data_IF_458531925628
#
_entry.id   IF_458531925628
#
_cell.length_a   1.000
_cell.length_b   1.000
_cell.length_c   1.000
_cell.angle_alpha   90.00
_cell.angle_beta   90.00
_cell.angle_gamma   90.00
#
_symmetry.space_group_name_H-M   'P 1'
#
loop_
_entity.id
_entity.type
_entity.pdbx_description
1 polymer ?
#
# COMPACT_ATOMS: atom_id res chain seq x y z
N UNK A 1 -32.60 -59.84 53.15
CA UNK A 1 -33.55 -59.32 52.07
C UNK A 1 -32.72 -58.19 51.28
N UNK A 2 -32.63 -58.18 49.80
CA UNK A 2 -32.14 -57.78 48.74
C UNK A 2 -30.93 -57.00 48.51
N UNK A 3 -29.96 -57.72 48.40
CA UNK A 3 -28.72 -57.33 47.12
C UNK A 3 -29.40 -56.47 46.46
N UNK A 4 -28.48 -54.95 45.96
CA UNK A 4 -28.54 -54.36 44.83
C UNK A 4 -27.03 -54.47 43.89
N UNK A 5 -27.32 -55.25 42.97
CA UNK A 5 -25.88 -55.09 42.24
C UNK A 5 -25.89 -53.50 41.63
N UNK A 6 -25.06 -53.40 41.46
CA UNK A 6 -24.49 -52.04 41.03
C UNK A 6 -23.53 -52.09 40.06
N UNK A 7 -24.38 -52.05 38.24
CA UNK A 7 -23.26 -51.99 37.58
C UNK A 7 -21.75 -51.06 37.16
N UNK A 8 -20.91 -51.65 36.29
CA UNK A 8 -19.63 -50.69 35.79
C UNK A 8 -20.58 -49.95 35.08
N UNK A 9 -20.13 -48.32 35.27
CA UNK A 9 -20.01 -46.75 34.40
C UNK A 9 -18.93 -47.02 33.65
N UNK A 10 -19.13 -47.44 31.95
CA UNK A 10 -18.19 -47.49 31.06
C UNK A 10 -17.60 -46.02 30.65
N UNK A 11 -16.37 -45.93 30.63
CA UNK A 11 -15.52 -44.63 30.42
C UNK A 11 -15.53 -45.03 29.07
N UNK A 12 -15.64 -43.36 28.25
CA UNK A 12 -15.49 -43.42 26.63
C UNK A 12 -16.02 -43.61 25.88
N UNK A 13 -16.57 -42.68 24.70
CA UNK A 13 -15.62 -42.23 23.75
C UNK A 13 -15.78 -40.69 23.95
N UNK A 14 -15.61 -39.95 24.34
CA UNK A 14 -14.95 -38.40 23.74
C UNK A 14 -13.94 -37.94 23.60
N UNK A 15 -13.08 -39.02 22.46
CA UNK A 15 -12.03 -38.52 22.12
C UNK A 15 -11.64 -38.85 20.27
N UNK A 16 -13.57 -38.81 20.01
CA UNK A 16 -13.09 -38.66 18.30
C UNK A 16 -13.48 -37.16 17.13
N UNK A 17 -14.29 -36.61 18.83
CA UNK A 17 -14.90 -35.00 18.51
C UNK A 17 -13.59 -34.33 18.22
N UNK A 18 -12.42 -34.17 18.44
CA UNK A 18 -11.40 -32.87 18.85
C UNK A 18 -10.18 -33.40 17.67
N UNK A 19 -10.17 -34.85 16.86
CA UNK A 19 -9.56 -34.77 16.07
C UNK A 19 -9.90 -34.03 14.58
N UNK A 20 -10.89 -33.95 14.42
CA UNK A 20 -12.22 -32.91 13.02
C UNK A 20 -11.41 -31.77 12.93
N UNK A 21 -11.27 -30.91 14.01
CA UNK A 21 -11.36 -29.65 14.24
C UNK A 21 -9.82 -28.75 13.36
N UNK A 22 -8.81 -30.25 13.65
CA UNK A 22 -7.68 -29.42 13.44
C UNK A 22 -7.41 -29.72 11.91
N UNK A 23 -8.12 -29.93 10.88
CA UNK A 23 -8.01 -30.10 9.33
C UNK A 23 -8.22 -28.93 8.95
N UNK A 24 -8.85 -28.25 9.46
CA UNK A 24 -9.15 -26.63 8.52
C UNK A 24 -8.11 -25.40 8.16
N UNK A 25 -7.06 -25.83 8.78
CA UNK A 25 -5.91 -24.71 8.88
C UNK A 25 -4.70 -24.99 8.19
N UNK A 26 -4.70 -25.95 7.13
CA UNK A 26 -3.67 -25.92 6.71
C UNK A 26 -3.69 -24.76 5.84
N UNK A 27 -2.59 -23.54 5.63
CA UNK A 27 -2.49 -22.70 4.56
C UNK A 27 -2.59 -23.42 3.12
N UNK A 28 -3.73 -22.97 2.44
CA UNK A 28 -3.93 -23.86 1.31
C UNK A 28 -2.56 -23.25 0.54
N UNK A 29 -1.54 -24.25 0.22
CA UNK A 29 -0.67 -23.86 -0.71
C UNK A 29 -1.12 -23.88 -2.10
N UNK A 30 -1.17 -22.41 -2.53
CA UNK A 30 -1.80 -22.00 -4.16
C UNK A 30 -0.07 -22.52 -4.47
N UNK A 31 -0.47 -23.73 -5.00
CA UNK A 31 0.87 -23.87 -5.88
C UNK A 31 0.82 -23.40 -7.06
N UNK A 32 1.18 -22.21 -7.38
CA UNK A 32 1.46 -21.38 -8.47
C UNK A 32 1.25 -21.49 -9.70
N UNK A 33 0.77 -22.60 -10.90
CA UNK A 33 1.08 -23.09 -11.84
C UNK A 33 2.20 -21.90 -12.94
N UNK A 34 1.75 -20.50 -12.67
CA UNK A 34 2.90 -19.59 -13.26
C UNK A 34 4.25 -19.91 -13.31
N UNK A 35 4.85 -20.24 -14.57
CA UNK A 35 6.62 -20.42 -14.40
C UNK A 35 7.07 -18.93 -14.94
N UNK A 36 6.21 -17.82 -14.99
CA UNK A 36 6.82 -16.75 -14.97
C UNK A 36 6.93 -15.82 -13.94
N UNK A 37 7.27 -14.77 -13.38
CA UNK A 37 7.66 -13.98 -12.28
C UNK A 37 6.36 -12.90 -12.53
N UNK A 38 5.58 -12.17 -11.85
CA UNK A 38 4.92 -11.23 -11.96
C UNK A 38 5.04 -10.06 -12.29
N UNK A 39 4.70 -9.59 -13.21
CA UNK A 39 4.57 -8.45 -13.68
C UNK A 39 4.03 -7.09 -12.91
N UNK A 40 4.58 -5.93 -12.19
CA UNK A 40 4.13 -5.36 -11.48
C UNK A 40 4.34 -4.03 -11.79
N UNK A 41 3.24 -3.26 -11.73
CA UNK A 41 3.14 -1.84 -11.98
C UNK A 41 2.61 -0.81 -11.04
N UNK A 42 3.24 -0.20 -10.36
CA UNK A 42 2.83 0.71 -8.74
C UNK A 42 2.89 2.14 -9.13
N UNK A 43 1.40 2.87 -8.98
CA UNK A 43 1.09 4.54 -8.50
C UNK A 43 1.09 4.57 -7.09
N UNK A 44 1.03 5.52 -7.20
CA UNK A 44 1.11 6.00 -5.56
C UNK A 44 2.08 7.28 -4.93
N UNK A 45 2.50 7.42 -4.34
CA UNK A 45 3.28 8.27 -3.05
C UNK A 45 4.54 7.70 -2.56
N UNK A 46 4.79 8.61 -1.62
CA UNK A 46 5.99 8.54 -0.65
C UNK A 46 6.31 7.23 -0.14
N UNK A 47 4.65 6.42 0.47
CA UNK A 47 4.62 5.57 0.71
C UNK A 47 5.41 4.05 0.17
N UNK A 48 5.50 4.04 -1.20
CA UNK A 48 6.08 3.30 -2.57
C UNK A 48 6.70 3.86 -3.23
N UNK A 49 7.51 4.97 -3.22
CA UNK A 49 8.16 5.67 -4.18
C UNK A 49 9.72 4.81 -4.28
N UNK A 50 10.38 4.19 -4.88
CA UNK A 50 12.07 3.88 -5.41
C UNK A 50 12.43 4.58 -5.59
N UNK A 51 12.53 5.73 -5.63
CA UNK A 51 13.31 6.99 -5.96
C UNK A 51 12.50 7.75 -7.00
N UNK A 52 11.80 7.80 -7.82
CA UNK A 52 11.21 8.38 -8.62
C UNK A 52 11.51 10.13 -8.53
N UNK A 53 10.57 10.44 -6.70
CA UNK A 53 11.12 12.10 -6.83
C UNK A 53 12.73 12.33 -6.56
N UNK A 54 13.55 11.80 -6.17
CA UNK A 54 15.16 12.12 -6.80
C UNK A 54 15.44 11.90 -7.83
N UNK A 55 14.89 11.24 -8.90
CA UNK A 55 15.15 10.93 -9.72
C UNK A 55 14.51 12.54 -11.09
N UNK A 56 13.01 12.38 -10.75
CA UNK A 56 12.62 13.38 -11.36
C UNK A 56 12.87 14.49 -10.76
N UNK A 57 13.03 15.09 -9.50
CA UNK A 57 13.53 16.67 -9.68
C UNK A 57 15.10 16.65 -9.24
N UNK A 58 16.10 15.74 -9.47
CA UNK A 58 17.26 16.07 -9.33
C UNK A 58 17.58 15.91 -7.59
N UNK A 59 16.94 15.48 -6.80
CA UNK A 59 17.19 15.65 -5.33
C UNK A 59 17.53 14.59 -4.91
N UNK A 60 19.08 14.88 -4.20
CA UNK A 60 19.48 13.64 -3.38
C UNK A 60 18.72 13.81 -1.63
N UNK A 61 18.15 12.73 -0.95
CA UNK A 61 18.10 12.51 -0.17
C UNK A 61 18.85 12.14 1.06
N UNK A 62 18.76 13.17 2.07
CA UNK A 62 19.91 13.03 3.26
C UNK A 62 19.67 11.83 4.20
N UNK A 63 20.76 11.43 4.97
CA UNK A 63 20.84 10.28 6.01
C UNK A 63 19.29 10.80 6.68
N UNK A 64 18.33 9.65 7.43
CA UNK A 64 18.76 8.18 7.39
C UNK A 64 18.27 7.10 6.33
N UNK A 65 18.24 7.88 4.69
CA UNK A 65 17.29 7.06 3.60
C UNK A 65 18.44 5.98 3.95
N UNK A 66 18.12 5.20 3.52
CA UNK A 66 18.91 3.67 2.71
C UNK A 66 19.63 2.93 3.97
N UNK A 67 19.90 3.72 5.36
CA UNK A 67 20.86 3.02 6.26
C UNK A 67 20.42 1.24 6.26
N UNK A 68 19.60 1.01 6.59
CA UNK A 68 19.39 -0.40 6.91
C UNK A 68 19.53 -1.15 6.31
N UNK A 69 19.45 -1.08 4.57
CA UNK A 69 19.32 -1.78 3.84
C UNK A 69 19.95 -1.90 2.66
N UNK A 70 19.69 -0.62 1.97
CA UNK A 70 20.78 -0.34 0.72
C UNK A 70 22.29 -0.09 0.85
N UNK A 71 22.38 0.90 2.15
CA UNK A 71 23.65 1.05 2.72
C UNK A 71 23.94 2.30 1.81
N UNK A 72 23.51 3.05 0.64
CA UNK A 72 23.53 3.90 -0.23
C UNK A 72 22.37 5.09 -0.09
N UNK A 73 22.49 6.26 -0.93
CA UNK A 73 21.27 6.98 -1.41
C UNK A 73 20.44 6.05 -2.52
N UNK A 74 19.61 5.66 -2.25
CA UNK A 74 18.08 5.13 -2.78
C UNK A 74 16.97 6.37 -3.19
N UNK A 75 17.18 6.94 -2.78
CA UNK A 75 15.83 8.06 -3.02
C UNK A 75 14.61 7.91 -2.57
N UNK A 76 14.90 7.01 -1.49
CA UNK A 76 13.37 7.14 -0.75
C UNK A 76 13.29 7.81 0.54
N UNK A 77 11.75 7.44 0.78
CA UNK A 77 11.39 8.48 2.03
C UNK A 77 11.36 7.54 3.04
N UNK A 78 12.09 6.18 3.37
CA UNK A 78 12.63 5.65 4.71
C UNK A 78 14.25 5.66 4.78
N UNK A 79 14.53 4.61 5.57
CA UNK A 79 15.60 4.20 6.04
C UNK A 79 16.30 2.99 5.43
N UNK A 80 14.94 1.82 4.41
CA UNK A 80 15.28 0.81 3.57
C UNK A 80 14.48 0.66 2.97
N UNK A 81 13.57 -0.62 3.40
CA UNK A 81 13.00 -1.38 2.52
C UNK A 81 11.18 -1.02 2.68
N UNK A 82 10.49 -0.39 1.58
CA UNK A 82 9.42 -0.24 1.49
C UNK A 82 8.60 -1.34 1.45
N UNK A 83 7.20 -1.10 1.71
CA UNK A 83 6.11 -2.53 1.55
C UNK A 83 6.01 -3.22 0.05
N UNK A 84 6.41 -2.28 -0.83
CA UNK A 84 6.43 -2.96 -2.06
C UNK A 84 7.24 -3.42 -2.51
N UNK A 85 8.72 -3.50 -1.41
CA UNK A 85 9.97 -4.27 -2.09
C UNK A 85 9.40 -5.78 -1.06
N UNK A 86 9.16 -5.68 0.23
CA UNK A 86 8.16 -6.61 0.91
C UNK A 86 7.76 -7.62 -0.11
N UNK A 87 6.86 -7.30 -1.09
CA UNK A 87 5.97 -7.80 -1.80
C UNK A 87 6.63 -8.26 -2.70
N UNK A 88 7.78 -8.04 -3.69
CA UNK A 88 8.72 -8.48 -4.48
C UNK A 88 9.15 -9.22 -4.03
N UNK A 89 9.80 -9.24 -2.66
CA UNK A 89 10.42 -10.78 -1.95
C UNK A 89 9.61 -11.72 -2.09
N UNK A 90 8.54 -12.06 -1.88
CA UNK A 90 7.32 -12.39 -1.37
C UNK A 90 7.10 -13.25 -2.97
N UNK A 91 6.79 -12.79 -3.66
CA UNK A 91 6.78 -12.89 -5.35
C UNK A 91 7.78 -13.33 -6.25
N UNK A 92 9.08 -13.36 -5.21
CA UNK A 92 10.54 -14.08 -6.11
C UNK A 92 10.53 -13.16 -7.09
N UNK A 93 10.59 -11.32 -7.34
CA UNK A 93 10.95 -10.90 -8.30
C UNK A 93 11.99 -9.46 -7.88
N UNK A 94 12.40 -9.09 -8.98
CA UNK A 94 13.12 -7.77 -8.43
C UNK A 94 12.56 -6.77 -7.90
N UNK A 95 13.15 -6.00 -7.28
CA UNK A 95 12.24 -4.77 -6.67
C UNK A 95 12.37 -3.63 -8.07
N UNK A 96 11.20 -2.87 -7.62
CA UNK A 96 10.53 -1.84 -9.03
C UNK A 96 11.71 -0.76 -8.72
N UNK A 97 12.44 -0.83 -10.23
CA UNK A 97 12.90 0.29 -10.56
C UNK A 97 11.82 1.43 -10.59
N UNK A 98 11.88 3.13 -10.13
CA UNK A 98 11.12 3.97 -10.67
C UNK A 98 11.53 4.36 -12.18
N UNK A 99 10.42 4.91 -12.95
CA UNK A 99 9.92 5.31 -13.83
C UNK A 99 11.04 6.25 -14.91
N UNK A 100 11.33 6.92 -14.00
CA UNK A 100 12.37 7.98 -14.22
C UNK A 100 13.55 7.84 -13.62
N UNK A 101 13.95 6.83 -13.51
CA UNK A 101 15.65 6.52 -13.53
C UNK A 101 16.33 6.08 -15.44
N UNK A 102 17.34 7.14 -15.22
CA UNK A 102 17.54 7.02 -16.72
C UNK A 102 18.84 6.25 -16.77
N UNK A 103 19.62 5.94 -15.79
CA UNK A 103 20.83 4.97 -16.17
C UNK A 103 20.75 3.66 -15.50
N UNK A 104 20.23 3.16 -16.91
CA UNK A 104 20.50 1.57 -16.37
C UNK A 104 19.30 0.78 -15.68
N UNK A 105 18.16 1.35 -15.89
CA UNK A 105 16.74 0.54 -15.25
C UNK A 105 16.73 -0.52 -15.88
N UNK A 106 16.35 -1.65 -14.81
CA UNK A 106 15.55 -2.77 -15.10
C UNK A 106 13.88 -3.18 -15.26
N UNK A 107 13.65 -2.54 -16.28
CA UNK A 107 11.99 -2.61 -16.32
C UNK A 107 11.39 -3.76 -16.79
N UNK A 108 12.08 -5.32 -16.91
CA UNK A 108 11.77 -6.66 -17.27
C UNK A 108 10.47 -7.30 -16.12
N UNK A 109 10.32 -6.45 -15.25
CA UNK A 109 9.43 -7.19 -14.22
C UNK A 109 8.27 -5.89 -13.62
N UNK A 110 8.06 -5.19 -14.47
CA UNK A 110 7.42 -3.65 -14.28
C UNK A 110 8.10 -2.20 -13.86
N UNK A 111 7.37 -1.56 -13.20
CA UNK A 111 7.93 -0.32 -13.44
C UNK A 111 7.32 0.75 -12.40
N UNK A 112 8.05 1.32 -11.50
CA UNK A 112 7.17 2.47 -10.16
C UNK A 112 6.99 3.32 -10.29
N UNK A 113 5.84 3.74 -10.94
CA UNK A 113 5.32 5.62 -11.04
C UNK A 113 5.26 5.89 -9.77
N UNK A 114 4.81 5.45 -8.52
CA UNK A 114 4.84 6.45 -7.35
C UNK A 114 5.74 7.34 -7.69
N UNK A 115 5.65 8.69 -6.84
CA UNK A 115 6.08 10.05 -6.46
C UNK A 115 5.59 10.59 -5.26
N UNK A 116 7.13 10.61 -4.50
CA UNK A 116 6.88 11.51 -2.96
C UNK A 116 6.05 12.40 -3.48
N UNK A 117 4.86 12.75 -2.32
CA UNK A 117 4.19 13.93 -2.10
C UNK A 117 2.97 13.96 -3.51
N UNK A 118 3.11 12.87 -4.17
CA UNK A 118 1.44 13.00 -5.31
C UNK A 118 0.68 12.75 -4.51
N UNK A 119 -0.65 13.23 -5.19
CA UNK A 119 -2.08 13.65 -4.55
C UNK A 119 -2.57 13.52 -5.82
N UNK A 120 -4.41 12.83 -5.98
CA UNK A 120 -5.01 12.50 -6.68
C UNK A 120 -5.44 13.86 -7.32
N UNK A 121 -5.42 15.28 -7.02
CA UNK A 121 -5.64 16.55 -7.23
C UNK A 121 -4.36 17.58 -7.04
N UNK A 122 -4.16 18.76 -6.91
CA UNK A 122 -5.03 19.23 -8.20
C UNK A 122 -4.46 18.45 -9.51
N UNK A 123 -5.13 18.53 -11.04
CA UNK A 123 -4.90 18.21 -11.83
C UNK A 123 -3.56 18.15 -12.90
N UNK A 124 -2.89 19.61 -12.54
CA UNK A 124 -1.86 20.44 -13.03
C UNK A 124 -0.51 19.96 -12.39
N UNK A 125 -0.75 19.52 -11.21
CA UNK A 125 0.60 18.91 -10.51
C UNK A 125 1.50 18.03 -11.34
N UNK A 126 2.59 18.38 -11.29
CA UNK A 126 3.24 17.60 -12.47
C UNK A 126 3.48 16.07 -12.16
N UNK A 127 2.96 15.47 -10.60
CA UNK A 127 3.00 13.93 -10.30
C UNK A 127 2.02 13.41 -9.91
N UNK A 128 0.87 14.60 -9.88
CA UNK A 128 -0.44 13.61 -9.59
C UNK A 128 -0.57 12.21 -9.87
N UNK A 129 -1.67 11.55 -9.66
CA UNK A 129 -2.39 9.96 -10.03
C UNK A 129 -2.44 10.21 -11.10
N UNK A 130 -3.15 11.16 -12.23
CA UNK A 130 -3.61 11.37 -13.26
C UNK A 130 -2.25 11.57 -14.24
N UNK A 131 -1.40 11.91 -14.14
CA UNK A 131 0.14 12.11 -14.61
C UNK A 131 0.85 10.45 -14.94
N UNK A 132 0.96 9.98 -13.77
CA UNK A 132 1.03 8.33 -13.49
C UNK A 132 0.72 7.67 -14.34
N UNK A 133 -1.06 7.97 -14.60
CA UNK A 133 -1.69 6.92 -15.73
C UNK A 133 -1.17 7.36 -16.73
N UNK A 134 -0.76 8.39 -17.10
CA UNK A 134 -0.30 8.91 -18.18
C UNK A 134 1.22 8.31 -18.95
N UNK A 135 1.61 8.47 -17.95
CA UNK A 135 3.56 7.85 -17.81
C UNK A 135 2.99 6.62 -18.39
N UNK A 136 2.40 5.83 -17.51
CA UNK A 136 2.20 4.30 -17.51
C UNK A 136 1.36 3.52 -19.36
N UNK A 137 0.38 4.67 -19.59
CA UNK A 137 -0.02 4.73 -20.80
C UNK A 137 1.09 4.87 -22.09
N UNK A 138 1.96 5.58 -22.04
CA UNK A 138 3.28 6.08 -22.44
C UNK A 138 4.17 4.53 -22.33
N UNK A 139 4.54 3.96 -21.22
CA UNK A 139 5.73 3.13 -21.31
C UNK A 139 4.92 1.93 -21.61
N UNK A 140 3.76 1.82 -21.54
CA UNK A 140 3.41 0.20 -22.26
C UNK A 140 2.93 0.56 -24.34
N UNK A 141 2.59 1.69 -24.65
CA UNK A 141 2.74 2.10 -26.00
C UNK A 141 4.11 1.79 -26.21
N UNK A 142 4.70 2.42 -25.75
CA UNK A 142 6.15 2.32 -26.12
C UNK A 142 7.02 1.04 -26.17
N UNK A 143 6.35 0.02 -24.87
CA UNK A 143 7.28 -1.21 -24.96
C UNK A 143 6.91 -2.09 -26.03
N UNK A 144 5.27 -2.33 -26.56
CA UNK A 144 4.85 -2.78 -27.38
C UNK A 144 5.24 -2.60 -28.64
N UNK A 145 5.60 -1.29 -28.74
CA UNK A 145 6.46 -0.66 -30.35
C UNK A 145 7.99 -1.11 -30.27
N UNK A 146 8.19 -1.24 -29.14
CA UNK A 146 9.96 -2.12 -29.10
C UNK A 146 9.82 -3.33 -29.88
N UNK A 147 9.22 -3.73 -28.77
CA UNK A 147 8.66 -5.83 -28.78
C UNK A 147 8.41 -5.84 -30.33
N UNK A 148 7.82 -5.19 -30.88
CA UNK A 148 7.50 -5.37 -32.36
C UNK A 148 8.44 -5.20 -33.29
N UNK A 149 9.11 -4.38 -32.83
CA UNK A 149 10.53 -3.81 -33.60
C UNK A 149 11.77 -5.02 -33.34
N UNK A 150 11.46 -5.87 -32.28
CA UNK A 150 12.42 -7.54 -32.02
C UNK A 150 13.55 -7.10 -31.06
N UNK A 151 13.22 -5.62 -30.07
CA UNK A 151 13.95 -5.37 -29.13
C UNK A 151 13.86 -6.57 -27.98
N UNK A 152 14.46 -7.06 -27.22
CA UNK A 152 14.56 -8.09 -26.21
C UNK A 152 14.29 -7.46 -24.97
N UNK A 153 14.30 -8.23 -23.80
CA UNK A 153 14.17 -7.62 -22.55
C UNK A 153 12.57 -7.00 -21.97
N UNK A 154 11.79 -6.39 -22.74
CA UNK A 154 11.10 -5.56 -22.83
C UNK A 154 9.68 -6.35 -22.11
N UNK A 155 8.75 -5.27 -21.90
CA UNK A 155 7.31 -5.97 -21.21
C UNK A 155 6.79 -6.18 -22.19
N UNK A 156 5.90 -7.27 -23.29
CA UNK A 156 5.23 -7.34 -24.01
C UNK A 156 3.47 -7.25 -23.34
N UNK A 157 2.61 -7.19 -24.38
CA UNK A 157 1.46 -7.17 -24.73
C UNK A 157 0.78 -7.85 -23.78
N UNK A 158 0.84 -9.46 -23.49
CA UNK A 158 0.19 -10.28 -22.45
C UNK A 158 0.82 -9.98 -21.31
N UNK A 159 2.10 -9.22 -20.57
CA UNK A 159 2.47 -9.19 -19.60
C UNK A 159 1.94 -8.14 -19.12
N UNK A 160 1.61 -6.77 -19.95
CA UNK A 160 0.32 -5.90 -19.39
C UNK A 160 -0.76 -6.77 -19.24
N UNK A 161 -1.37 -7.04 -19.92
CA UNK A 161 -2.76 -8.02 -19.50
C UNK A 161 -2.77 -8.71 -17.98
N UNK A 162 -1.58 -9.50 -17.88
CA UNK A 162 -1.66 -10.55 -16.54
C UNK A 162 -0.94 -9.67 -15.71
N UNK A 163 -0.29 -8.15 -15.68
CA UNK A 163 0.40 -7.87 -15.11
C UNK A 163 -0.66 -6.91 -13.49
N UNK A 164 0.19 -7.10 -12.04
CA UNK A 164 -0.36 -6.64 -11.65
C UNK A 164 -0.67 -5.08 -11.37
N UNK A 165 -1.05 -4.44 -11.05
CA UNK A 165 -1.70 -2.88 -10.64
C UNK A 165 -2.06 -2.53 -9.46
N UNK A 166 -0.93 -1.68 -8.76
CA UNK A 166 -0.55 -1.35 -7.14
C UNK A 166 -1.29 0.30 -7.20
N UNK A 167 -2.28 0.84 -6.50
CA UNK A 167 -2.62 1.89 -6.69
C UNK A 167 -2.20 1.98 -4.56
N UNK A 168 -1.99 3.22 -4.52
CA UNK A 168 -1.12 3.62 -2.95
C UNK A 168 -1.16 5.38 -2.83
N UNK A 169 -2.48 6.27 -3.26
CA UNK A 169 -2.59 7.17 -3.38
C UNK A 169 -3.98 7.68 -2.50
N UNK A 170 -4.04 9.16 -1.64
CA UNK A 170 -4.86 9.68 -1.15
C UNK A 170 -4.78 10.17 0.10
N UNK A 171 -3.54 9.92 0.33
CA UNK A 171 -3.07 10.36 2.32
C UNK A 171 -2.66 12.03 2.17
N UNK A 172 -1.85 12.03 0.96
CA UNK A 172 -1.45 13.77 0.68
C UNK A 172 -2.35 14.72 0.39
N UNK A 173 -4.09 14.43 -0.50
CA UNK A 173 -4.81 15.02 -0.63
C UNK A 173 -5.45 15.29 0.49
N UNK A 174 -5.64 14.17 1.40
CA UNK A 174 -6.05 14.33 3.21
C UNK A 174 -5.87 15.53 4.21
N UNK A 175 -3.73 15.32 3.94
CA UNK A 175 -3.07 15.97 4.55
C UNK A 175 -3.13 17.63 4.40
N UNK A 176 -3.37 17.86 3.07
CA UNK A 176 -2.94 18.67 2.25
C UNK A 176 -4.36 19.97 2.61
N UNK A 177 -5.71 18.92 2.29
CA UNK A 177 -6.71 19.69 2.66
C UNK A 177 -7.16 19.99 4.20
N UNK A 178 -6.74 19.40 5.50
CA UNK A 178 -7.07 19.46 6.16
C UNK A 178 -5.87 20.26 6.92
N UNK A 179 -4.68 21.16 6.22
CA UNK A 179 -3.98 22.23 6.67
C UNK A 179 -4.25 23.74 6.62
N UNK A 180 -5.63 23.60 5.74
CA UNK A 180 -6.16 25.08 5.39
C UNK A 180 -7.91 24.99 5.90
N UNK A 181 -8.33 23.74 5.63
CA UNK A 181 -9.73 23.83 5.72
C UNK A 181 -10.31 22.86 7.28
N UNK A 182 -11.48 23.08 7.68
CA UNK A 182 -12.03 22.61 8.45
C UNK A 182 -12.70 20.82 8.73
N UNK A 183 -12.77 20.41 9.18
CA UNK A 183 -12.81 18.95 8.87
C UNK A 183 -14.50 18.85 8.12
N UNK A 184 -15.57 19.26 8.32
CA UNK A 184 -17.10 19.22 7.65
C UNK A 184 -16.35 19.33 5.61
N UNK A 185 -15.71 20.04 5.76
CA UNK A 185 -15.19 20.47 4.29
C UNK A 185 -14.42 19.61 3.66
N UNK A 186 -13.49 19.37 4.62
CA UNK A 186 -12.57 17.87 4.02
C UNK A 186 -12.78 16.68 3.85
N UNK A 187 -14.18 16.81 4.70
CA UNK A 187 -15.07 15.45 4.08
C UNK A 187 -15.58 15.59 2.57
N UNK A 188 -16.31 16.65 2.75
CA UNK A 188 -16.72 17.02 1.35
C UNK A 188 -15.91 17.12 0.21
N UNK A 189 -14.73 17.11 0.33
CA UNK A 189 -13.82 16.87 -1.36
C UNK A 189 -13.28 15.24 -1.11
N UNK A 190 -13.69 14.17 -0.05
CA UNK A 190 -13.43 13.00 0.24
C UNK A 190 -14.17 12.35 -1.50
N UNK A 191 -15.08 12.40 -2.27
CA UNK A 191 -15.64 12.22 -3.25
C UNK A 191 -15.14 12.50 -4.54
N UNK A 192 -14.06 13.73 -4.25
CA UNK A 192 -13.40 14.08 -5.84
C UNK A 192 -12.13 13.29 -5.78
N UNK A 193 -11.95 12.99 -4.89
CA UNK A 193 -10.38 12.00 -4.90
C UNK A 193 -10.62 10.72 -5.45
N UNK A 194 -11.71 9.90 -4.90
CA UNK A 194 -12.36 8.76 -5.24
C UNK A 194 -12.36 8.59 -6.60
N UNK A 195 -13.51 10.19 -6.86
CA UNK A 195 -13.76 9.73 -8.53
C UNK A 195 -12.18 9.61 -9.38
N UNK A 196 -10.88 10.51 -9.22
CA UNK A 196 -9.85 10.37 -9.66
C UNK A 196 -9.20 9.19 -9.51
N UNK A 197 -9.15 8.35 -8.55
CA UNK A 197 -8.99 6.57 -8.46
C UNK A 197 -9.77 5.67 -9.13
N UNK A 198 -11.42 5.98 -9.38
CA UNK A 198 -11.89 5.41 -10.24
C UNK A 198 -11.50 5.48 -11.57
N UNK A 199 -11.13 7.27 -11.73
CA UNK A 199 -10.91 7.19 -13.08
C UNK A 199 -9.78 6.43 -13.69
N UNK A 200 -8.93 6.40 -12.68
CA UNK A 200 -7.24 5.68 -12.84
C UNK A 200 -7.20 4.08 -12.82
N UNK A 201 -8.34 3.87 -12.22
CA UNK A 201 -8.34 2.08 -12.05
C UNK A 201 -9.06 2.02 -13.79
N UNK A 202 -10.55 2.51 -13.91
CA UNK A 202 -10.84 2.43 -15.44
C UNK A 202 -9.90 2.56 -16.65
N UNK A 203 -9.17 3.69 -16.65
CA UNK A 203 -8.30 3.93 -17.15
C UNK A 203 -7.21 2.71 -17.94
N UNK A 204 -6.45 2.00 -16.85
CA UNK A 204 -5.74 1.07 -16.63
C UNK A 204 -6.93 -0.33 -16.86
N UNK A 205 -7.90 -0.19 -17.02
CA UNK A 205 -9.06 -1.01 -17.64
C UNK A 205 -9.07 -1.35 -18.84
N UNK A 206 -9.57 -0.16 -19.61
CA UNK A 206 -9.38 -0.19 -21.00
C UNK A 206 -8.26 -0.21 -21.61
N UNK A 207 -7.22 -0.05 -20.62
CA UNK A 207 -5.64 -0.84 -21.42
C UNK A 207 -5.40 -2.19 -21.24
N UNK A 208 -6.39 -3.03 -20.81
CA UNK A 208 -6.41 -4.13 -20.87
C UNK A 208 -5.84 -4.73 -19.65
N UNK A 209 -5.57 -3.76 -18.46
CA UNK A 209 -4.86 -4.23 -17.10
C UNK A 209 -6.35 -5.13 -16.49
N UNK A 210 -5.91 -6.36 -15.58
CA UNK A 210 -7.12 -6.53 -14.70
C UNK A 210 -6.72 -7.23 -13.40
N UNK A 211 -5.92 -6.94 -12.63
CA UNK A 211 -5.38 -7.05 -11.16
C UNK A 211 -5.20 -6.20 -10.55
N UNK A 212 -5.59 -5.67 -9.96
CA UNK A 212 -5.76 -4.09 -9.16
C UNK A 212 -5.50 -4.85 -7.42
N UNK A 213 -4.63 -4.08 -7.07
CA UNK A 213 -4.24 -4.11 -5.52
C UNK A 213 -4.53 -2.29 -5.30
N UNK A 214 -5.13 -1.86 -4.38
CA UNK A 214 -5.79 -0.92 -3.99
C UNK A 214 -5.55 -0.62 -2.17
N UNK A 215 -4.72 -0.24 -2.06
CA UNK A 215 -4.00 0.05 -0.87
C UNK A 215 -4.84 1.40 -0.35
N UNK A 216 -5.58 1.37 1.15
CA UNK A 216 -6.39 2.88 2.08
C UNK A 216 -5.58 3.58 2.29
N UNK A 217 -5.73 4.29 2.87
CA UNK A 217 -4.60 5.57 3.48
C UNK A 217 -4.40 4.96 5.43
N UNK A 218 -2.88 5.03 5.52
CA UNK A 218 -2.90 5.16 6.71
C UNK A 218 -3.83 5.83 7.57
N UNK A 219 -3.51 5.60 9.23
CA UNK A 219 -3.80 6.94 10.55
C UNK A 219 -2.86 7.56 10.21
N UNK A 220 -3.20 8.45 9.40
CA UNK A 220 -2.38 9.79 8.57
C UNK A 220 -2.39 10.41 10.08
N UNK A 221 -3.38 10.65 11.16
CA UNK A 221 -3.05 11.14 12.46
C UNK A 221 -2.43 11.05 13.71
N UNK A 222 -2.08 10.39 13.31
CA UNK A 222 -0.65 9.45 14.06
C UNK A 222 0.56 9.58 13.44
N UNK A 223 1.25 10.78 12.28
CA UNK A 223 2.31 10.93 12.37
C UNK A 223 2.84 11.40 12.78
N UNK A 224 4.25 11.38 13.18
CA UNK A 224 4.95 12.63 13.49
C UNK A 224 5.03 14.32 12.83
N UNK A 225 4.83 14.76 11.66
CA UNK A 225 4.95 15.88 11.50
C UNK A 225 3.37 16.24 11.71
N UNK A 226 1.99 15.32 11.60
CA UNK A 226 0.88 16.07 11.76
C UNK A 226 1.17 16.08 13.51
N UNK A 227 1.44 15.34 14.08
CA UNK A 227 1.70 15.87 15.60
C UNK A 227 2.24 16.87 16.03
N UNK A 228 3.76 17.29 15.42
CA UNK A 228 4.16 18.41 15.40
C UNK A 228 3.94 19.59 15.01
N UNK A 229 3.06 19.83 13.96
CA UNK A 229 2.52 21.09 13.45
C UNK A 229 1.29 21.51 13.44
N UNK A 230 0.66 20.78 14.11
CA UNK A 230 -0.93 21.02 14.45
C UNK A 230 -1.04 21.07 16.13
N UNK A 231 -1.79 22.58 16.38
CA UNK A 231 -2.06 22.84 17.66
C UNK A 231 -2.70 21.41 18.30
N UNK A 232 -2.66 20.94 19.38
CA UNK A 232 -2.60 20.20 20.50
C UNK A 232 -4.29 20.44 20.87
N UNK A 233 -5.76 20.67 20.39
CA UNK A 233 -6.53 20.73 21.41
C UNK A 233 -7.08 19.34 22.43
N UNK A 234 -6.49 19.34 23.65
CA UNK A 234 -6.77 18.01 24.28
C UNK A 234 -7.73 16.96 24.28
N UNK A 235 -9.10 17.43 23.41
CA UNK A 235 -10.20 16.90 22.85
C UNK A 235 -9.73 15.98 21.51
N UNK A 236 -9.01 16.18 20.81
CA UNK A 236 -8.66 15.65 19.34
C UNK A 236 -7.83 14.51 19.71
N UNK A 237 -7.44 14.09 20.54
CA UNK A 237 -6.13 13.02 20.72
C UNK A 237 -6.64 11.96 21.31
N UNK A 238 -6.67 10.97 20.62
CA UNK A 238 -7.06 9.25 21.28
C UNK A 238 -6.20 9.03 22.31
N UNK A 239 -6.63 7.74 22.87
CA UNK A 239 -6.21 7.21 23.52
C UNK A 239 -4.27 6.49 23.35
N UNK A 240 -3.95 6.49 22.23
CA UNK A 240 -2.63 6.42 21.18
C UNK A 240 -2.12 7.43 21.14
N UNK A 241 -2.56 8.87 21.73
CA UNK A 241 -1.64 10.17 21.15
C UNK A 241 -1.87 10.24 19.54
N UNK A 242 -2.48 9.91 19.26
CA UNK A 242 -3.06 10.27 17.57
C UNK A 242 -3.94 11.40 17.52
N UNK A 243 -3.88 12.38 16.65
CA UNK A 243 -5.45 13.70 15.95
C UNK A 243 -6.63 12.51 15.42
N UNK A 244 -7.66 12.81 16.48
CA UNK A 244 -8.46 11.69 16.35
C UNK A 244 -9.77 12.28 14.82
N UNK A 245 -9.81 13.63 14.80
CA UNK A 245 -10.32 14.46 13.43
C UNK A 245 -9.62 13.99 12.18
N UNK A 246 -8.06 13.70 12.20
CA UNK A 246 -7.64 13.45 11.13
C UNK A 246 -7.40 11.68 10.53
N UNK A 247 -7.62 10.84 12.14
CA UNK A 247 -7.84 9.37 11.67
C UNK A 247 -9.37 9.51 11.33
N UNK A 248 -10.69 10.00 11.86
CA UNK A 248 -11.63 9.76 11.12
C UNK A 248 -11.75 10.62 9.55
N UNK A 249 -11.37 11.35 9.22
CA UNK A 249 -10.87 11.87 7.60
C UNK A 249 -10.58 10.40 6.85
N UNK A 250 -9.36 10.18 7.56
CA UNK A 250 -8.71 8.88 6.98
C UNK A 250 -9.82 7.75 6.52
N UNK A 251 -10.23 7.71 7.50
CA UNK A 251 -11.31 6.29 7.95
C UNK A 251 -12.65 6.20 6.82
N UNK A 252 -13.43 7.68 6.97
CA UNK A 252 -14.31 8.12 6.15
C UNK A 252 -13.32 8.39 4.66
N UNK A 253 -12.82 8.51 4.30
CA UNK A 253 -11.90 7.67 2.89
C UNK A 253 -11.76 6.53 2.58
N UNK A 254 -11.51 6.28 3.56
CA UNK A 254 -11.13 4.75 3.43
C UNK A 254 -12.28 3.63 3.37
N UNK A 255 -13.31 4.01 3.83
CA UNK A 255 -14.69 3.73 3.43
C UNK A 255 -15.50 3.80 2.08
N UNK A 256 -15.19 5.19 1.48
CA UNK A 256 -15.25 5.53 0.41
C UNK A 256 -14.77 4.76 -1.03
N UNK A 257 -13.83 4.71 -0.26
CA UNK A 257 -12.70 3.51 -1.10
C UNK A 257 -12.54 2.32 -1.00
N UNK A 258 -13.02 1.62 -0.16
CA UNK A 258 -13.81 0.17 0.24
C UNK A 258 -15.01 -0.09 -1.08
N UNK A 259 -16.04 0.65 -0.62
CA UNK A 259 -17.06 0.81 -1.34
C UNK A 259 -16.97 1.17 -3.04
N UNK A 260 -15.96 1.60 -3.72
CA UNK A 260 -15.84 2.42 -4.55
C UNK A 260 -15.30 0.65 -5.24
N UNK A 261 -14.55 -0.29 -4.90
CA UNK A 261 -13.91 -1.38 -5.12
C UNK A 261 -14.91 -2.00 -4.80
N UNK A 262 -16.22 -2.64 -4.29
CA UNK A 262 -16.52 -3.00 -4.35
C UNK A 262 -18.06 -3.10 -5.21
N UNK A 263 -17.87 -1.82 -6.02
CA UNK A 263 -18.78 -1.30 -7.24
C UNK A 263 -18.09 -1.80 -8.31
N UNK A 264 -16.93 -1.62 -8.17
CA UNK A 264 -15.88 -1.95 -9.41
C UNK A 264 -16.11 -3.12 -9.67
N UNK A 265 -15.87 -4.19 -8.47
CA UNK A 265 -15.94 -5.46 -9.09
C UNK A 265 -17.53 -5.82 -9.64
N UNK A 266 -18.41 -5.00 -9.80
CA UNK A 266 -19.77 -5.26 -10.07
C UNK A 266 -19.67 -4.70 -11.21
N UNK A 267 -18.90 -3.55 -11.83
CA UNK A 267 -19.04 -2.59 -13.26
C UNK A 267 -17.41 -4.17 -13.90
N UNK A 268 -16.87 -4.01 -13.68
CA UNK A 268 -16.01 -4.86 -14.36
C UNK A 268 -15.61 -6.40 -13.86
N UNK A 269 -16.45 -7.40 -14.52
CA UNK A 269 -16.45 -8.76 -13.77
C UNK A 269 -15.28 -9.59 -14.40
N UNK A 270 -14.72 -9.40 -15.47
CA UNK A 270 -13.26 -9.81 -15.27
C UNK A 270 -12.19 -9.45 -15.09
N UNK A 271 -12.38 -8.12 -14.41
CA UNK A 271 -11.12 -8.16 -13.34
C UNK A 271 -11.30 -8.47 -11.88
N UNK A 272 -9.96 -8.82 -11.14
CA UNK A 272 -9.40 -9.22 -10.19
C UNK A 272 -9.06 -7.62 -9.01
N UNK A 273 -10.66 -6.99 -8.20
CA UNK A 273 -10.10 -5.96 -7.21
C UNK A 273 -9.47 -6.65 -6.15
N UNK A 274 -8.16 -6.05 -5.37
CA UNK A 274 -8.12 -6.75 -3.62
C UNK A 274 -8.06 -5.25 -3.19
N UNK A 275 -8.80 -5.45 -2.36
CA UNK A 275 -8.94 -3.42 -1.21
C UNK A 275 -8.20 -4.39 -0.09
N UNK A 276 -7.09 -3.82 0.34
CA UNK A 276 -6.28 -4.21 1.56
C UNK A 276 -5.96 -2.67 2.35
N UNK A 277 -6.58 -3.02 3.83
CA UNK A 277 -7.00 -2.32 5.09
C UNK A 277 -5.66 -1.91 5.74
N UNK A 278 -4.56 -0.87 5.18
CA UNK A 278 -3.25 -0.39 5.71
C UNK A 278 -3.98 0.32 6.60
N UNK A 279 -4.53 0.66 7.08
CA UNK A 279 -4.79 1.58 8.47
C UNK A 279 -4.80 0.69 9.38
N UNK A 280 -5.75 -0.49 9.35
CA UNK A 280 -6.31 -1.34 10.45
C UNK A 280 -5.26 -2.01 11.01
N UNK A 281 -4.12 -2.30 9.67
CA UNK A 281 -2.76 -3.16 10.04
C UNK A 281 -1.36 -1.97 10.63
N UNK A 282 -1.69 -0.75 9.98
CA UNK A 282 -0.36 0.06 11.00
C UNK A 282 -1.34 1.01 12.20
N UNK A 283 -2.46 0.96 12.53
CA UNK A 283 -3.23 1.42 13.83
C UNK A 283 -2.87 0.31 15.03
N UNK A 284 -3.17 -1.07 14.33
CA UNK A 284 -3.05 -2.31 15.42
C UNK A 284 -0.96 -2.22 15.59
N UNK A 285 -0.59 -1.66 14.57
CA UNK A 285 1.49 -1.77 15.36
C UNK A 285 1.22 -0.51 16.49
N UNK A 286 0.61 0.51 16.11
CA UNK A 286 0.96 1.46 17.37
C UNK A 286 -0.37 1.60 18.76
N UNK A 287 -1.10 0.92 18.76
CA UNK A 287 -2.42 0.63 19.24
C UNK A 287 -1.54 -0.72 20.30
N UNK A 288 -0.68 -1.60 19.47
CA UNK A 288 -0.18 -2.85 20.22
C UNK A 288 1.60 -2.84 20.10
N UNK A 289 2.19 -1.54 20.39
CA UNK A 289 3.61 -1.36 19.90
C UNK A 289 4.47 -2.30 21.05
N UNK A 290 3.90 -2.71 21.70
CA UNK A 290 4.56 -3.53 22.64
C UNK A 290 4.88 -5.02 22.35
N UNK A 291 3.73 -5.50 21.69
CA UNK A 291 3.93 -6.62 21.23
C UNK A 291 4.79 -7.15 19.80
N UNK A 292 4.97 -5.44 18.58
CA UNK A 292 5.96 -5.55 17.81
C UNK A 292 7.20 -5.04 18.29
N UNK A 293 7.43 -4.62 19.54
CA UNK A 293 8.57 -4.37 20.45
C UNK A 293 8.63 -2.85 20.27
N UNK A 294 9.12 -2.14 21.29
CA UNK A 294 9.26 -0.96 21.95
C UNK A 294 9.55 0.36 21.29
N UNK A 295 9.79 -0.24 20.15
CA UNK A 295 10.09 1.11 19.06
C UNK A 295 9.25 2.48 18.54
N UNK A 296 7.83 1.97 18.68
CA UNK A 296 6.64 3.00 18.45
C UNK A 296 6.04 4.17 19.90
N UNK A 297 7.37 4.28 20.06
CA UNK A 297 7.31 5.72 21.06
C UNK A 297 6.88 6.58 19.81
N UNK A 298 5.86 7.79 19.63
CA UNK A 298 5.73 8.81 18.02
C UNK A 298 6.45 9.44 18.23
N UNK A 299 7.99 9.50 18.90
CA UNK A 299 9.12 10.34 18.86
C UNK A 299 9.77 10.02 17.23
N UNK A 300 10.13 11.64 16.63
CA UNK A 300 10.67 11.29 15.33
C UNK A 300 12.22 10.13 15.65
N UNK A 301 11.87 8.99 14.58
CA UNK A 301 13.54 8.25 15.19
C UNK A 301 15.00 9.08 14.66
N UNK A 302 14.41 10.29 13.84
CA UNK A 302 15.34 11.15 13.73
C UNK A 302 15.96 12.21 14.91
N UNK A 303 15.07 12.58 15.73
CA UNK A 303 15.50 13.69 16.76
C UNK A 303 16.10 13.44 18.19
N UNK A 304 16.26 11.50 18.04
CA UNK A 304 16.72 10.95 19.40
C UNK A 304 18.40 10.62 19.48
N UNK A 305 18.74 10.82 18.39
CA UNK A 305 20.20 11.09 18.11
C UNK A 305 21.00 12.44 18.52
N UNK A 306 20.37 13.33 18.35
CA UNK A 306 21.17 14.82 18.78
C UNK A 306 21.34 15.67 20.11
N UNK A 307 20.64 14.74 21.01
CA UNK A 307 20.69 15.33 22.78
C UNK A 307 21.34 14.21 23.61
N UNK A 308 22.42 13.41 22.87
CA UNK A 308 24.00 13.01 23.91
C UNK A 308 24.72 13.91 23.42
N UNK A 309 25.40 15.11 23.22
CA UNK A 309 26.50 15.70 24.13
C UNK A 309 26.19 16.71 24.74
#
# INVERSE_FOLDING_TARGET
MYEKQQAPVSLLPCFISISVIMSVCFPLNVECGCSRSPVIFNMGDSNSDTGGFSSGLGIIMPPPEGRTFFHKFAGRLCDGRLIIDFLCENLTTNYLTPYLESLGPNFSNGANFAISGSSTLPKYDSFNLGVQGRQLFRFQTRSIELTSKGFKGLIGKEDFKNALYMIDIGQNDLVGSFSYLPYPQVIEKIPTFIAEIKFAILSIYQLGGKKFWVHNTGPFGCLPQQLATTSKNASDIDQYGCLQSRNDGAREFNKQLKALCEELRDEIKDATIVYVDIFAIKYDLIANSTLYGEFFHLSFCQLTEKFNE
#
